data_IF_623473176806
#
_entry.id   IF_623473176806
#
_cell.length_a   1.000
_cell.length_b   1.000
_cell.length_c   1.000
_cell.angle_alpha   90.00
_cell.angle_beta   90.00
_cell.angle_gamma   90.00
#
_symmetry.space_group_name_H-M   'P 1'
#
loop_
_entity.id
_entity.type
_entity.pdbx_description
1 polymer ?
#
# COMPACT_ATOMS: atom_id res chain seq x y z
N UNK A 1 12.20 -0.34 -14.81
CA UNK A 1 12.21 0.05 -13.90
C UNK A 1 12.55 -0.75 -12.64
N UNK A 2 13.34 -0.97 -11.68
CA UNK A 2 13.64 -1.39 -10.79
C UNK A 2 13.27 -0.78 -9.19
N UNK A 3 12.53 -1.42 -8.73
CA UNK A 3 12.06 -0.85 -7.40
C UNK A 3 12.90 -1.77 -6.90
N UNK A 4 13.10 -1.09 -5.59
CA UNK A 4 14.31 -1.35 -4.33
C UNK A 4 13.90 -2.47 -3.85
N UNK A 5 14.88 -3.73 -3.15
CA UNK A 5 14.43 -5.13 -3.05
C UNK A 5 13.35 -4.82 -1.86
N UNK A 6 13.33 -3.86 -1.15
CA UNK A 6 12.73 -3.61 0.05
C UNK A 6 11.34 -3.48 -0.29
N UNK A 7 11.02 -2.75 -1.56
CA UNK A 7 9.85 -2.73 -2.37
C UNK A 7 9.13 -3.78 -3.27
N UNK A 8 10.04 -4.99 -3.36
CA UNK A 8 9.95 -6.10 -4.25
C UNK A 8 9.30 -6.85 -2.81
N UNK A 9 9.73 -6.83 -1.84
CA UNK A 9 9.07 -7.99 -0.75
C UNK A 9 8.02 -7.26 -0.08
N UNK A 10 8.12 -5.64 -0.25
CA UNK A 10 6.48 -5.19 0.07
C UNK A 10 5.44 -5.66 -0.74
N UNK A 11 5.54 -5.27 -1.80
CA UNK A 11 4.83 -6.35 -2.98
C UNK A 11 3.93 -7.59 -2.34
N UNK A 12 5.16 -8.11 -1.80
CA UNK A 12 4.22 -9.56 -1.48
C UNK A 12 4.21 -9.66 -0.27
N UNK A 13 4.03 -8.98 0.93
CA UNK A 13 3.00 -8.98 2.02
C UNK A 13 1.68 -8.97 2.31
N UNK A 14 1.40 -9.75 3.26
CA UNK A 14 0.15 -9.52 3.43
C UNK A 14 -0.81 -8.32 3.82
N UNK A 15 -1.93 -8.13 4.24
CA UNK A 15 -2.62 -7.27 4.36
C UNK A 15 -2.34 -6.27 6.15
N UNK A 16 -1.50 -7.06 6.94
CA UNK A 16 -1.26 -6.51 7.77
C UNK A 16 0.29 -6.73 8.21
N UNK A 17 0.85 -6.57 6.88
CA UNK A 17 2.12 -6.48 6.85
C UNK A 17 2.37 -4.35 7.57
N UNK A 18 3.81 -4.57 8.07
CA UNK A 18 3.75 -2.87 8.06
C UNK A 18 4.69 -2.75 6.78
N UNK A 19 4.06 -1.44 6.56
CA UNK A 19 5.59 -0.88 5.69
C UNK A 19 6.98 -1.13 6.23
N UNK A 20 7.91 -0.75 5.35
CA UNK A 20 8.96 -0.60 5.69
C UNK A 20 9.91 0.62 5.60
N UNK A 21 10.88 0.06 6.53
CA UNK A 21 11.36 1.98 6.96
C UNK A 21 11.32 2.91 6.18
N UNK A 22 11.52 2.85 4.71
CA UNK A 22 11.98 4.33 3.52
C UNK A 22 9.99 3.79 3.33
N UNK A 23 9.14 3.82 3.70
CA UNK A 23 7.88 3.66 3.14
C UNK A 23 7.16 4.76 3.87
N UNK A 24 7.09 6.07 3.57
CA UNK A 24 6.50 7.22 3.91
C UNK A 24 4.97 7.35 3.24
N UNK A 25 3.90 7.80 4.52
CA UNK A 25 2.29 7.50 4.09
C UNK A 25 2.13 9.03 3.39
N UNK A 26 2.12 8.98 1.86
CA UNK A 26 1.52 9.89 1.16
C UNK A 26 0.41 10.10 0.62
N UNK A 27 -0.40 11.32 1.14
CA UNK A 27 -1.42 11.57 1.10
C UNK A 27 -2.36 11.29 2.22
N UNK A 28 -3.92 11.52 2.32
CA UNK A 28 -4.78 11.14 3.32
C UNK A 28 -5.40 10.20 3.57
N UNK A 29 -5.65 9.38 4.58
CA UNK A 29 -6.28 7.81 4.72
C UNK A 29 -7.25 8.10 3.92
N UNK A 30 -7.58 6.99 2.48
CA UNK A 30 -9.43 6.77 2.01
C UNK A 30 -9.83 6.19 3.02
N UNK A 31 -11.14 6.47 3.60
CA UNK A 31 -12.00 5.49 4.01
C UNK A 31 -13.27 5.27 3.10
N UNK A 32 -13.01 3.71 2.68
CA UNK A 32 -14.26 3.31 1.95
C UNK A 32 -15.94 2.56 2.46
N UNK A 33 -16.59 3.75 2.85
CA UNK A 33 -17.64 2.84 4.36
C UNK A 33 -18.66 2.57 3.23
N UNK A 34 -18.74 0.96 2.61
CA UNK A 34 -19.37 0.13 1.93
C UNK A 34 -21.05 -0.11 3.19
N UNK A 35 -21.68 -0.85 2.39
CA UNK A 35 -22.68 -1.43 3.33
C UNK A 35 -22.53 -2.42 4.55
N UNK A 36 -22.28 -1.66 6.01
CA UNK A 36 -21.72 -2.57 7.08
C UNK A 36 -22.32 -3.95 7.12
N UNK A 37 -21.16 -4.85 7.47
CA UNK A 37 -19.71 -4.17 8.20
C UNK A 37 -18.51 -4.33 7.11
N UNK A 38 -19.22 -3.93 5.94
CA UNK A 38 -18.40 -4.31 4.82
C UNK A 38 -17.34 -2.77 5.23
N UNK A 39 -16.74 -2.62 4.82
CA UNK A 39 -15.32 -1.18 4.85
C UNK A 39 -14.37 -1.39 4.39
N UNK A 40 -13.25 -0.43 3.81
CA UNK A 40 -12.32 -0.85 3.93
C UNK A 40 -11.51 0.68 3.52
N UNK A 41 -10.63 0.57 4.19
CA UNK A 41 -9.35 1.80 4.12
C UNK A 41 -7.84 1.50 2.92
N UNK A 42 -7.56 2.77 2.50
CA UNK A 42 -6.50 2.44 1.54
C UNK A 42 -5.86 4.05 1.93
N UNK A 43 -4.24 3.28 1.89
CA UNK A 43 -3.29 4.25 2.53
C UNK A 43 -2.07 4.52 1.04
N UNK A 44 -1.80 5.44 0.45
CA UNK A 44 -0.65 5.57 -0.33
C UNK A 44 0.13 6.11 0.37
N UNK A 45 1.45 5.20 0.38
CA UNK A 45 2.67 5.02 0.63
C UNK A 45 3.99 5.88 -0.81
N UNK A 46 5.07 5.91 -0.60
CA UNK A 46 5.76 6.25 -1.17
C UNK A 46 7.56 5.88 -0.63
N UNK A 47 7.92 5.16 -1.49
CA UNK A 47 9.29 4.99 -1.04
C UNK A 47 10.20 6.06 -0.75
N UNK A 48 11.05 6.75 0.03
CA UNK A 48 11.90 7.32 -0.28
C UNK A 48 13.39 6.99 -1.53
N UNK A 49 13.42 5.81 -1.09
CA UNK A 49 14.85 5.71 -1.96
C UNK A 49 14.47 4.76 -3.28
N UNK A 50 13.68 4.31 -3.51
CA UNK A 50 13.20 4.01 -5.58
C UNK A 50 12.29 5.02 -5.63
N UNK A 51 11.93 6.11 -4.96
CA UNK A 51 10.08 6.97 -5.21
C UNK A 51 9.22 6.54 -5.67
N UNK A 52 9.19 5.44 -6.38
CA UNK A 52 8.11 4.57 -6.01
C UNK A 52 6.85 4.56 -5.29
N UNK A 53 5.71 4.41 -5.59
CA UNK A 53 4.09 4.90 -4.89
C UNK A 53 3.60 3.40 -4.59
N UNK A 54 2.32 3.13 -3.67
CA UNK A 54 2.47 2.09 -2.78
C UNK A 54 0.99 2.58 -2.50
N UNK A 55 -0.15 1.52 -3.10
CA UNK A 55 -1.04 1.43 -2.29
C UNK A 55 -1.44 0.26 -1.37
N UNK A 56 -1.76 0.85 0.35
CA UNK A 56 -1.77 -0.38 0.91
C UNK A 56 -3.24 -0.21 1.53
N UNK A 57 -4.26 -1.45 0.59
CA UNK A 57 -5.55 -1.88 0.77
C UNK A 57 -5.93 -2.78 1.91
N UNK A 58 -7.03 -2.65 2.85
CA UNK A 58 -7.44 -3.64 3.83
C UNK A 58 -8.86 -4.45 3.52
N UNK A 59 -9.31 -3.78 1.71
CA UNK A 59 -10.18 -4.75 1.59
C UNK A 59 -9.65 -6.44 1.54
N UNK A 60 -10.40 -7.28 1.58
CA UNK A 60 -10.70 -8.61 1.22
C UNK A 60 -10.07 -8.80 -0.28
N UNK A 61 -10.88 -8.21 -0.88
CA UNK A 61 -10.89 -8.59 -2.52
C UNK A 61 -10.18 -8.22 -3.13
N UNK A 62 -9.07 -7.46 -2.70
CA UNK A 62 -8.11 -6.22 -3.15
C UNK A 62 -6.28 -7.24 -2.93
N UNK A 63 -5.43 -6.30 -3.31
CA UNK A 63 -4.65 -6.96 -3.08
C UNK A 63 -3.78 -6.10 -2.48
N UNK A 64 -3.06 -6.54 -0.78
CA UNK A 64 -2.80 -6.17 -0.06
C UNK A 64 -1.96 -4.64 -0.18
N UNK A 65 -0.73 -5.08 -1.17
CA UNK A 65 -0.05 -3.17 -1.10
C UNK A 65 0.31 -3.77 -2.95
N UNK A 66 0.11 -2.43 -3.35
CA UNK A 66 -0.38 -2.10 -5.15
C UNK A 66 0.19 -0.98 -5.59
N UNK A 67 1.69 -1.48 -6.60
CA UNK A 67 2.91 -0.63 -6.79
C UNK A 67 2.27 -0.30 -8.30
N UNK A 68 2.33 1.22 -7.69
CA UNK A 68 1.48 1.90 -8.95
C UNK A 68 2.84 1.96 -10.29
N UNK A 69 1.95 1.07 -11.56
CA UNK A 69 3.08 1.52 -12.27
C UNK A 69 2.82 2.49 -13.07
N UNK A 70 2.70 3.43 -13.38
CA UNK A 70 2.80 4.80 -13.87
C UNK A 70 2.82 4.66 -15.70
#
# INVERSE_FOLDING_TARGET
MSICSLCEEQSKKSKNGKPHEYLRKVGELRIFKGKSPRGFEEQDYQCLTCKEKFTHSTDKNDLPWTLWRG
#
